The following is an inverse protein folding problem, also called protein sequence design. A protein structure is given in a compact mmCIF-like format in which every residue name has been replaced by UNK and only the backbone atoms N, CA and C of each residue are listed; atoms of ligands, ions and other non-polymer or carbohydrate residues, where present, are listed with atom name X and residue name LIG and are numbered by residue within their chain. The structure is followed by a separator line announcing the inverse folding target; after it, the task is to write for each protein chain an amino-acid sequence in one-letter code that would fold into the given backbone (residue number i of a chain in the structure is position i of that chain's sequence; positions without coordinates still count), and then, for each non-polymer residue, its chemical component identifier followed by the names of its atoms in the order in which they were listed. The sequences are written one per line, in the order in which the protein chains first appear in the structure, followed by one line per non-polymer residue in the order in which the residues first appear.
data_IF_200980680431
#
_entry.id   IF_200980680431
#
_cell.length_a   1.000
_cell.length_b   1.000
_cell.length_c   1.000
_cell.angle_alpha   90.00
_cell.angle_beta   90.00
_cell.angle_gamma   90.00
#
_symmetry.space_group_name_H-M   'P 1'
#
loop_
_entity.id
_entity.type
_entity.pdbx_description
1 polymer ?
#
# COMPACT_ATOMS: atom_id res chain seq x y z
N UNK A 1 -0.42 -5.71 -20.24
CA UNK A 1 -1.51 -5.17 -20.11
C UNK A 1 -2.38 -6.55 -20.20
N UNK A 2 -3.23 -6.17 -18.90
CA UNK A 2 -3.99 -7.41 -18.87
C UNK A 2 -5.50 -7.39 -19.85
N UNK A 3 -5.45 -8.92 -21.02
CA UNK A 3 -6.82 -9.14 -21.54
C UNK A 3 -8.60 -8.76 -21.39
N UNK A 4 -8.70 -8.19 -22.11
CA UNK A 4 -9.96 -7.36 -21.53
C UNK A 4 -10.29 -6.51 -20.34
N UNK A 5 -9.21 -5.61 -20.15
CA UNK A 5 -9.11 -4.32 -18.96
C UNK A 5 -10.73 -3.59 -19.49
N UNK A 6 -10.63 -3.23 -20.49
CA UNK A 6 -11.50 -1.92 -20.66
C UNK A 6 -13.19 -2.64 -20.51
N UNK A 7 -13.64 -3.90 -20.92
CA UNK A 7 -14.85 -4.95 -20.78
C UNK A 7 -14.69 -5.18 -19.48
N UNK A 8 -13.88 -5.52 -18.86
CA UNK A 8 -14.30 -5.38 -17.04
C UNK A 8 -14.22 -3.84 -16.13
N UNK A 9 -13.69 -3.10 -17.07
CA UNK A 9 -13.86 -2.00 -16.28
C UNK A 9 -15.33 -1.02 -16.19
N UNK A 10 -16.04 -1.58 -17.71
CA UNK A 10 -16.62 -0.68 -18.36
C UNK A 10 -17.52 -0.74 -17.31
N UNK A 11 -18.62 -1.25 -16.25
CA UNK A 11 -19.67 -1.22 -15.32
C UNK A 11 -19.31 -0.14 -14.40
N UNK A 12 -17.69 -0.23 -14.01
CA UNK A 12 -17.35 0.55 -13.13
C UNK A 12 -17.02 2.04 -13.46
N UNK A 13 -16.50 2.05 -14.67
CA UNK A 13 -16.15 3.62 -15.36
C UNK A 13 -17.97 4.06 -15.49
N UNK A 14 -18.82 3.39 -15.85
CA UNK A 14 -20.08 3.78 -16.08
C UNK A 14 -20.85 4.50 -15.15
N UNK A 15 -20.35 4.39 -14.14
CA UNK A 15 -20.84 4.99 -12.18
C UNK A 15 -19.76 6.32 -12.03
N UNK A 16 -18.64 5.87 -12.58
CA UNK A 16 -18.18 7.45 -12.36
C UNK A 16 -18.63 8.71 -13.25
N UNK A 17 -19.21 9.41 -11.82
CA UNK A 17 -19.52 10.66 -12.33
C UNK A 17 -20.43 11.15 -11.28
N UNK A 18 -21.00 12.99 -10.95
CA UNK A 18 -21.69 13.23 -10.67
C UNK A 18 -22.94 12.99 -9.89
N UNK A 19 -23.69 11.56 -10.01
CA UNK A 19 -24.68 10.63 -9.96
C UNK A 19 -24.38 9.69 -8.93
N UNK A 20 -25.35 9.50 -8.29
CA UNK A 20 -25.07 8.32 -7.19
C UNK A 20 -24.88 7.52 -7.92
N UNK A 21 -23.79 6.72 -6.91
CA UNK A 21 -23.36 5.20 -7.14
C UNK A 21 -24.37 4.04 -6.95
N UNK A 22 -24.51 3.55 -7.57
CA UNK A 22 -25.39 2.14 -7.83
C UNK A 22 -24.52 1.49 -8.07
N UNK A 23 -24.82 0.88 -6.71
CA UNK A 23 -23.54 -0.37 -6.70
C UNK A 23 -24.19 -1.63 -6.79
N UNK A 24 -24.54 -1.74 -8.44
CA UNK A 24 -25.03 -3.28 -9.03
C UNK A 24 -24.36 -4.43 -8.72
N UNK A 25 -24.70 -5.57 -8.91
CA UNK A 25 -23.97 -6.90 -9.12
C UNK A 25 -23.33 -7.13 -10.27
N UNK A 26 -23.60 -6.58 -10.97
CA UNK A 26 -22.31 -6.24 -12.38
C UNK A 26 -21.51 -5.68 -11.99
N UNK A 27 -21.42 -4.59 -11.20
CA UNK A 27 -20.34 -3.98 -10.81
C UNK A 27 -19.16 -4.51 -9.52
N UNK A 28 -19.88 -5.31 -8.44
CA UNK A 28 -19.40 -6.80 -7.71
C UNK A 28 -19.03 -7.77 -8.18
N UNK A 29 -19.31 -8.19 -9.60
CA UNK A 29 -19.16 -9.15 -10.57
C UNK A 29 -17.29 -9.04 -11.38
N UNK A 30 -17.36 -7.80 -11.71
CA UNK A 30 -16.52 -7.20 -12.57
C UNK A 30 -15.43 -6.45 -11.50
N UNK A 31 -15.64 -5.92 -10.47
CA UNK A 31 -14.70 -5.63 -9.10
C UNK A 31 -14.02 -6.85 -8.25
N UNK A 32 -15.08 -7.71 -8.33
CA UNK A 32 -13.90 -9.54 -7.82
C UNK A 32 -13.24 -9.61 -8.90
N UNK A 33 -13.55 -9.99 -10.25
CA UNK A 33 -12.94 -10.25 -11.08
C UNK A 33 -11.31 -9.45 -11.85
N UNK A 34 -11.55 -7.90 -11.30
CA UNK A 34 -10.13 -7.20 -11.43
C UNK A 34 -9.70 -7.51 -10.16
N UNK A 35 -10.15 -7.45 -9.07
CA UNK A 35 -9.02 -8.03 -8.04
C UNK A 35 -8.27 -9.33 -8.05
N UNK A 36 -8.78 -10.61 -8.45
CA UNK A 36 -8.64 -11.41 -8.91
C UNK A 36 -7.29 -11.56 -10.13
N UNK A 37 -7.81 -11.23 -11.16
CA UNK A 37 -6.84 -10.53 -12.26
C UNK A 37 -5.59 -9.75 -11.56
N UNK A 38 -5.44 -8.80 -10.94
CA UNK A 38 -4.45 -8.25 -10.08
C UNK A 38 -3.57 -8.79 -9.53
N UNK A 39 -4.24 -9.80 -8.49
CA UNK A 39 -3.68 -10.89 -7.27
C UNK A 39 -2.72 -11.80 -8.33
N UNK A 40 -3.54 -12.38 -9.34
CA UNK A 40 -2.99 -13.06 -10.38
C UNK A 40 -1.48 -12.88 -10.72
N UNK A 41 -1.76 -11.66 -11.19
CA UNK A 41 -0.74 -10.77 -12.39
C UNK A 41 0.66 -10.46 -11.43
N UNK A 42 0.04 -10.04 -10.25
CA UNK A 42 1.39 -9.85 -9.13
C UNK A 42 2.21 -11.06 -8.71
N UNK A 43 1.46 -12.27 -8.30
CA UNK A 43 1.73 -13.76 -7.96
C UNK A 43 2.89 -14.35 -8.81
N UNK A 44 2.63 -14.28 -10.50
CA UNK A 44 3.10 -14.58 -11.48
C UNK A 44 4.66 -13.90 -11.72
N UNK A 45 4.97 -12.46 -11.55
CA UNK A 45 5.87 -11.64 -11.77
C UNK A 45 6.84 -12.09 -10.40
N UNK A 46 8.21 -12.68 -11.18
CA UNK A 46 8.90 -13.25 -10.43
C UNK A 46 10.19 -12.26 -9.96
N UNK A 47 10.30 -11.69 -8.55
CA UNK A 47 11.43 -10.64 -8.49
C UNK A 47 12.91 -10.88 -8.87
N UNK A 48 13.30 -10.00 -9.66
CA UNK A 48 14.53 -10.08 -10.45
C UNK A 48 15.79 -9.45 -9.41
N UNK A 49 16.28 -9.77 -8.78
CA UNK A 49 17.53 -8.96 -8.09
C UNK A 49 18.28 -7.92 -8.32
N UNK A 50 18.39 -8.00 -9.81
CA UNK A 50 19.78 -7.57 -10.78
C UNK A 50 19.00 -5.84 -11.06
N UNK A 51 17.65 -5.69 -11.18
CA UNK A 51 16.75 -4.67 -11.22
C UNK A 51 16.78 -3.82 -9.87
N UNK A 52 16.39 -2.28 -10.17
CA UNK A 52 16.27 -1.53 -9.32
C UNK A 52 14.89 -1.59 -9.00
N UNK A 53 14.81 -2.01 -7.18
CA UNK A 53 13.28 -2.14 -7.05
C UNK A 53 12.84 -0.65 -6.32
N UNK A 54 11.19 -0.38 -6.72
CA UNK A 54 10.77 1.15 -6.42
C UNK A 54 9.76 0.46 -5.10
N UNK A 55 9.59 1.45 -3.82
CA UNK A 55 8.48 1.01 -3.05
C UNK A 55 8.03 2.31 -2.66
N UNK A 56 7.47 2.29 -2.75
CA UNK A 56 6.06 3.71 -2.78
C UNK A 56 5.42 3.52 -1.36
N UNK A 57 5.45 4.32 -0.31
CA UNK A 57 4.74 4.03 1.28
C UNK A 57 4.23 4.94 1.57
N UNK A 58 2.62 5.19 2.40
CA UNK A 58 2.02 5.52 2.59
C UNK A 58 1.64 5.32 4.24
N UNK A 59 1.22 6.31 4.51
CA UNK A 59 0.64 5.73 5.92
C UNK A 59 -0.43 6.42 6.64
N UNK A 60 -1.30 6.28 7.48
CA UNK A 60 -2.62 6.79 7.82
C UNK A 60 -2.36 6.41 9.26
N UNK A 61 -3.41 7.41 9.92
CA UNK A 61 -3.68 7.07 11.25
C UNK A 61 -4.20 5.68 11.65
N UNK A 62 -4.46 4.86 11.11
CA UNK A 62 -5.32 3.52 11.24
C UNK A 62 -4.50 2.70 10.82
N UNK A 63 -3.69 3.15 10.01
CA UNK A 63 -2.90 1.47 8.91
C UNK A 63 -1.64 2.42 7.89
N UNK A 64 -0.49 1.13 7.77
CA UNK A 64 0.29 1.59 6.79
C UNK A 64 0.09 0.51 5.60
N UNK A 65 0.77 1.49 4.01
CA UNK A 65 0.59 0.70 3.38
C UNK A 65 1.42 1.06 2.37
N UNK A 66 2.09 -0.21 1.68
CA UNK A 66 3.54 -0.06 0.64
C UNK A 66 3.30 -0.66 -0.57
N UNK A 67 3.65 -0.55 -1.84
CA UNK A 67 3.62 -0.95 -3.13
C UNK A 67 4.97 -1.05 -3.83
N UNK A 68 5.36 -2.58 -3.47
CA UNK A 68 6.99 -2.55 -4.19
C UNK A 68 6.44 -3.08 -5.50
N UNK A 69 7.36 -2.22 -6.79
CA UNK A 69 7.23 -1.76 -8.09
C UNK A 69 8.75 -1.80 -8.93
N UNK A 70 8.58 -2.90 -9.92
CA UNK A 70 9.78 -3.25 -10.74
C UNK A 70 9.31 -3.08 -11.90
N UNK A 71 10.27 -2.14 -12.88
CA UNK A 71 9.96 -1.53 -14.29
C UNK A 71 8.46 -1.14 -14.03
N UNK A 72 7.92 -0.15 -13.35
CA UNK A 72 7.05 0.29 -13.57
C UNK A 72 5.32 -0.72 -13.11
N UNK A 73 5.53 -2.02 -13.01
CA UNK A 73 4.97 -3.43 -12.37
C UNK A 73 5.18 -3.45 -11.20
N UNK A 74 3.94 -3.71 -10.27
CA UNK A 74 3.76 -4.16 -9.21
C UNK A 74 4.17 -5.78 -8.72
N UNK A 75 5.31 -5.62 -8.10
CA UNK A 75 5.62 -7.27 -7.54
C UNK A 75 4.79 -7.48 -6.15
N UNK A 76 5.02 -6.72 -5.34
CA UNK A 76 4.47 -7.02 -3.90
C UNK A 76 3.18 -5.84 -4.06
N UNK A 77 2.45 -6.39 -2.76
CA UNK A 77 1.82 -5.28 -1.85
C UNK A 77 1.93 -5.14 -0.56
N UNK A 78 1.98 -4.65 0.44
CA UNK A 78 1.89 -4.26 1.96
C UNK A 78 0.54 -3.48 2.08
N UNK A 79 0.33 -3.84 3.67
CA UNK A 79 -0.79 -3.61 4.29
C UNK A 79 -1.09 -4.44 5.56
N UNK A 80 -0.79 -3.23 6.34
CA UNK A 80 -1.23 -3.33 8.05
C UNK A 80 -1.69 -2.47 8.65
N UNK A 81 -2.76 -3.22 10.13
CA UNK A 81 -3.25 -2.27 10.79
C UNK A 81 -2.59 -1.27 11.72
N UNK A 82 -2.14 -0.30 12.41
CA UNK A 82 -1.55 0.10 13.38
C UNK A 82 -2.23 -0.35 14.76
N UNK A 83 -1.71 -0.99 15.68
CA UNK A 83 -1.82 -1.15 17.21
C UNK A 83 -2.09 0.12 17.96
N UNK A 84 -2.58 0.01 18.69
CA UNK A 84 -3.19 1.15 19.89
C UNK A 84 -2.03 1.94 20.18
N UNK A 85 -1.26 1.57 20.11
CA UNK A 85 0.39 2.48 20.19
C UNK A 85 0.86 2.84 19.45
N UNK A 86 0.78 2.03 18.24
CA UNK A 86 1.24 3.00 17.17
C UNK A 86 0.72 3.95 16.57
N UNK A 87 -0.79 4.04 17.22
CA UNK A 87 -1.49 5.13 16.18
C UNK A 87 -1.03 6.22 17.08
N UNK A 88 -0.53 6.39 17.92
CA UNK A 88 0.20 7.81 18.78
C UNK A 88 1.21 8.24 18.07
N UNK A 89 1.57 7.63 17.36
CA UNK A 89 3.04 8.00 16.51
C UNK A 89 2.64 8.97 15.84
N UNK A 90 3.85 9.98 15.61
CA UNK A 90 3.81 11.00 15.12
C UNK A 90 3.72 10.87 13.37
N UNK A 91 3.15 11.82 12.46
CA UNK A 91 3.03 11.01 11.33
C UNK A 91 4.67 10.58 10.62
N UNK A 92 5.77 11.07 10.77
CA UNK A 92 6.54 10.98 10.37
C UNK A 92 7.67 9.71 11.17
N UNK A 93 7.18 9.03 12.45
CA UNK A 93 7.57 7.82 12.71
C UNK A 93 6.26 7.00 12.17
N UNK A 94 4.96 7.08 12.01
CA UNK A 94 4.29 6.26 10.89
C UNK A 94 4.54 6.28 9.75
N UNK A 95 5.65 6.96 9.31
CA UNK A 95 6.13 6.89 7.82
C UNK A 95 6.98 6.19 7.96
N UNK A 96 7.86 5.96 8.86
CA UNK A 96 9.72 5.55 8.98
C UNK A 96 8.90 3.78 8.90
N UNK A 97 7.77 3.92 10.00
CA UNK A 97 7.25 2.23 10.07
C UNK A 97 6.51 1.95 9.23
N UNK A 98 6.00 2.42 8.23
CA UNK A 98 5.65 2.12 6.66
C UNK A 98 6.73 1.35 6.12
N UNK A 99 8.03 1.93 5.98
CA UNK A 99 9.04 1.53 4.92
C UNK A 99 9.45 0.49 6.01
N UNK A 100 10.07 0.26 7.15
CA UNK A 100 10.66 -0.76 8.08
C UNK A 100 9.38 -1.88 8.02
N UNK A 101 8.64 -2.01 7.95
CA UNK A 101 7.57 -2.93 8.40
C UNK A 101 7.84 -3.73 6.58
N UNK A 102 7.67 -2.83 5.94
CA UNK A 102 7.63 -3.32 4.23
C UNK A 102 9.21 -4.03 4.21
N UNK A 103 9.77 -3.66 4.47
CA UNK A 103 11.56 -4.52 4.32
C UNK A 103 11.38 -5.67 5.19
N UNK A 104 11.21 -5.81 6.38
CA UNK A 104 10.83 -6.94 7.17
C UNK A 104 10.10 -7.83 6.63
N UNK A 105 8.47 -7.52 6.22
CA UNK A 105 7.99 -8.59 5.78
C UNK A 105 8.59 -9.71 4.37
N UNK A 106 9.30 -8.22 3.36
CA UNK A 106 10.00 -8.65 2.24
C UNK A 106 11.32 -9.18 2.36
N UNK A 107 12.29 -9.58 3.54
CA UNK A 107 13.70 -9.09 3.54
C UNK A 107 13.81 -10.21 2.55
N UNK A 108 13.54 -11.59 2.18
CA UNK A 108 14.14 -12.15 1.93
C UNK A 108 14.12 -11.49 0.20
N UNK A 109 12.97 -10.74 -0.29
CA UNK A 109 13.48 -10.27 -1.39
C UNK A 109 13.78 -9.09 -1.80
N UNK A 110 14.18 -8.54 -0.92
CA UNK A 110 14.79 -7.37 -1.02
C UNK A 110 16.13 -7.04 -0.47
N UNK A 111 16.36 -7.88 0.87
CA UNK A 111 18.22 -8.03 0.74
C UNK A 111 18.66 -8.28 -0.27
N UNK A 112 20.53 -8.08 -0.36
CA UNK A 112 21.00 -8.00 -1.48
C UNK A 112 20.35 -7.56 -2.81
N UNK A 113 19.69 -6.63 -2.98
CA UNK A 113 19.18 -6.40 -4.75
C UNK A 113 20.00 -5.29 -4.91
N UNK A 114 20.00 -4.62 -5.74
CA UNK A 114 21.25 -4.01 -6.70
C UNK A 114 21.40 -2.54 -6.10
N UNK A 115 19.43 -2.12 -6.38
CA UNK A 115 19.20 -0.81 -5.98
C UNK A 115 18.23 -0.64 -5.34
N UNK A 116 17.75 0.02 -4.59
CA UNK A 116 16.47 0.11 -3.69
C UNK A 116 15.76 1.99 -3.52
N UNK A 117 15.18 1.77 -4.26
CA UNK A 117 14.15 3.30 -4.11
C UNK A 117 13.34 3.35 -3.36
N UNK A 118 13.49 4.62 -2.17
CA UNK A 118 11.96 4.30 -1.28
C UNK A 118 11.20 5.52 -1.47
N UNK A 119 9.69 5.76 -2.17
CA UNK A 119 8.96 6.89 -2.03
C UNK A 119 8.36 7.16 -1.16
N UNK A 120 8.35 8.61 -0.38
CA UNK A 120 7.31 9.04 0.18
C UNK A 120 6.99 10.33 0.31
N UNK A 121 5.67 10.69 0.93
CA UNK A 121 5.40 12.29 0.72
C UNK A 121 5.92 12.92 1.74
N UNK A 122 6.45 12.35 3.14
CA UNK A 122 7.28 13.34 3.77
C UNK A 122 8.76 13.75 3.31
N UNK A 123 8.24 14.86 3.63
CA UNK A 123 10.30 15.69 3.24
C UNK A 123 10.86 15.77 4.24
N UNK A 124 10.72 15.26 5.28
CA UNK A 124 11.06 15.64 6.31
C UNK A 124 11.51 14.11 7.20
N UNK A 125 11.67 13.18 6.46
CA UNK A 125 12.58 12.06 6.52
C UNK A 125 13.74 12.18 7.07
N UNK A 126 14.47 13.46 6.53
CA UNK A 126 15.55 13.69 7.32
C UNK A 126 16.07 13.86 8.82
N UNK A 127 16.16 12.78 8.85
CA UNK A 127 17.56 12.22 10.38
C UNK A 127 17.29 13.01 11.53
N UNK A 128 17.16 14.32 11.39
CA UNK A 128 17.93 15.36 12.56
C UNK A 128 16.78 15.68 13.86
N UNK A 129 15.59 15.61 13.28
CA UNK A 129 14.65 15.77 14.52
C UNK A 129 13.81 14.14 15.07
N UNK A 130 14.17 13.47 15.02
CA UNK A 130 13.45 11.82 15.23
C UNK A 130 14.84 11.08 16.07
N UNK A 131 15.00 11.58 17.36
CA UNK A 131 15.64 11.14 18.14
C UNK A 131 15.67 9.97 19.07
N UNK A 132 14.40 9.00 18.92
CA UNK A 132 13.85 8.04 20.20
C UNK A 132 14.62 6.90 19.49
N UNK A 133 14.92 6.08 21.05
CA UNK A 133 15.91 4.85 20.93
C UNK A 133 15.08 4.47 19.72
N UNK A 134 13.78 4.40 20.35
CA UNK A 134 13.06 3.28 19.40
C UNK A 134 13.47 3.79 17.23
N UNK A 135 13.73 4.90 17.09
CA UNK A 135 13.67 5.11 15.55
C UNK A 135 15.20 5.16 15.26
N UNK A 136 16.09 5.53 16.08
CA UNK A 136 17.40 4.83 15.88
C UNK A 136 17.86 3.51 15.15
N UNK A 137 16.93 2.91 16.36
CA UNK A 137 16.90 1.13 15.63
C UNK A 137 16.48 0.64 14.38
N UNK A 138 15.26 1.41 13.78
CA UNK A 138 14.84 1.73 12.61
C UNK A 138 15.72 2.09 11.95
N UNK A 139 16.73 3.22 12.21
CA UNK A 139 17.44 3.28 11.05
C UNK A 139 18.42 2.63 10.92
N UNK A 140 19.13 2.01 12.20
CA UNK A 140 20.38 0.90 11.91
C UNK A 140 19.76 -0.35 11.18
N UNK A 141 18.24 -0.67 10.98
CA UNK A 141 17.68 -1.42 10.00
C UNK A 141 17.93 -1.24 8.82
N UNK A 142 17.57 0.05 8.21
CA UNK A 142 17.50 0.48 7.14
C UNK A 142 18.48 0.98 6.49
N UNK A 143 19.72 1.11 7.12
CA UNK A 143 21.11 1.04 6.88
C UNK A 143 21.61 -0.45 6.27
N UNK A 144 21.30 -1.74 6.42
CA UNK A 144 21.31 -3.03 6.21
C UNK A 144 20.79 -2.67 4.80
N UNK A 145 20.09 -2.01 4.55
CA UNK A 145 19.63 -2.36 3.37
C UNK A 145 20.35 -1.02 1.90
N UNK A 146 20.88 0.09 2.56
CA UNK A 146 21.05 1.22 1.84
C UNK A 146 19.65 1.79 0.92
N UNK A 147 18.80 2.24 1.00
CA UNK A 147 17.35 3.12 0.38
C UNK A 147 18.13 3.44 -0.05
N UNK A 148 17.71 4.40 -0.93
CA UNK A 148 17.68 5.77 -1.81
C UNK A 148 16.61 6.58 -1.31
N UNK A 149 16.05 7.18 -0.66
CA UNK A 149 15.43 7.88 -0.32
C UNK A 149 14.68 8.83 -1.31
N UNK A 150 13.98 9.32 -1.98
CA UNK A 150 12.84 10.32 -2.97
C UNK A 150 11.53 10.74 -2.13
N UNK A 151 11.34 11.85 -1.99
CA UNK A 151 10.46 13.19 -1.67
C UNK A 151 9.52 12.75 -2.83
N UNK A 152 8.43 12.67 -2.91
CA UNK A 152 6.97 12.83 -4.03
C UNK A 152 6.26 13.61 -3.47
N UNK A 153 5.26 14.43 -3.87
CA UNK A 153 4.43 15.02 -3.78
C UNK A 153 3.25 14.50 -3.57
N UNK A 154 2.48 14.34 -2.39
CA UNK A 154 1.29 13.28 -2.19
C UNK A 154 0.13 12.94 -3.07
N UNK A 155 -0.08 13.93 -3.97
CA UNK A 155 -0.87 13.22 -5.21
C UNK A 155 -0.56 12.59 -6.24
N UNK A 156 0.83 12.12 -6.49
CA UNK A 156 1.23 11.21 -7.28
C UNK A 156 1.79 9.82 -6.82
N UNK A 157 1.41 9.65 -5.58
CA UNK A 157 1.70 8.29 -4.72
C UNK A 157 0.22 7.82 -4.55
N UNK A 158 -0.79 7.95 -5.54
CA UNK A 158 -2.14 7.54 -5.44
C UNK A 158 -2.10 5.80 -5.17
N UNK A 159 -1.49 5.25 -5.60
CA UNK A 159 -0.94 3.88 -5.52
C UNK A 159 -0.91 3.54 -3.97
N UNK A 160 -0.12 3.99 -3.16
CA UNK A 160 0.17 3.69 -1.67
C UNK A 160 -1.06 4.39 -1.14
N UNK A 161 -1.22 5.21 -1.13
CA UNK A 161 -2.52 6.43 -0.67
C UNK A 161 -4.12 5.06 -0.48
N UNK A 162 -3.87 4.33 -1.79
CA UNK A 162 -5.38 3.71 -2.13
C UNK A 162 -5.07 2.79 -0.47
N UNK A 163 -3.42 1.82 0.02
CA UNK A 163 -3.60 1.01 0.55
C UNK A 163 -3.37 1.25 2.19
N UNK A 164 -3.02 2.54 2.40
CA UNK A 164 -2.80 3.16 3.36
C UNK A 164 -4.28 3.57 4.18
N UNK A 165 -5.09 4.35 3.24
CA UNK A 165 -6.12 4.96 3.70
C UNK A 165 -7.19 4.17 2.77
N UNK A 166 -8.05 3.05 2.82
CA UNK A 166 -8.82 2.34 2.53
C UNK A 166 -10.31 3.00 3.55
N UNK A 167 -11.20 3.46 2.53
CA UNK A 167 -12.14 4.36 3.51
C UNK A 167 -13.16 3.39 4.10
N UNK A 168 -12.44 3.28 5.08
CA UNK A 168 -13.07 2.19 6.18
C UNK A 168 -14.62 2.91 7.10
N UNK A 169 -14.29 3.86 6.96
CA UNK A 169 -15.82 4.62 7.35
C UNK A 169 -16.38 5.34 6.03
N UNK A 170 -17.35 5.11 5.73
CA UNK A 170 -18.13 6.20 5.01
C UNK A 170 -18.72 6.98 5.83
N UNK A 171 -17.96 8.17 5.78
CA UNK A 171 -18.34 9.69 6.05
C UNK A 171 -18.18 10.37 5.00
N UNK A 172 -18.79 9.84 3.79
CA UNK A 172 -19.21 11.31 2.63
C UNK A 172 -20.22 11.98 3.59
N UNK A 173 -19.80 13.06 3.86
CA UNK A 173 -20.77 14.07 4.40
C UNK A 173 -21.81 14.39 2.93
N UNK A 174 -22.67 12.68 3.21
CA UNK A 174 -24.12 13.24 2.62
C UNK A 174 -25.46 12.52 3.55
N UNK A 175 -26.22 13.21 3.90
CA UNK A 175 -26.94 12.84 5.15
C UNK A 175 -28.17 11.79 4.30
N UNK A 176 -28.22 10.60 4.21
CA UNK A 176 -29.28 9.56 3.75
C UNK A 176 -28.52 8.51 3.27
N UNK A 177 -27.78 7.60 4.06
CA UNK A 177 -28.14 5.87 3.85
C UNK A 177 -27.40 5.07 4.47
N UNK A 178 -27.66 4.09 5.23
CA UNK A 178 -26.84 3.25 5.90
C UNK A 178 -26.64 2.22 5.08
N UNK A 179 -24.86 2.12 5.05
CA UNK A 179 -24.55 0.75 4.36
C UNK A 179 -23.61 0.59 5.61
N UNK A 180 -24.01 -0.38 6.41
CA UNK A 180 -22.99 -0.92 6.90
C UNK A 180 -21.97 -1.95 6.27
N UNK A 181 -20.98 -2.22 6.19
CA UNK A 181 -20.18 -3.19 5.63
C UNK A 181 -19.31 -3.70 6.88
N UNK A 182 -19.46 -5.03 7.22
CA UNK A 182 -18.88 -5.55 8.21
C UNK A 182 -17.84 -6.59 7.46
N UNK A 183 -16.56 -6.13 7.85
CA UNK A 183 -15.65 -7.20 7.85
C UNK A 183 -15.12 -7.67 8.84
N UNK A 184 -15.35 -9.19 8.68
CA UNK A 184 -14.77 -10.28 9.99
C UNK A 184 -13.50 -10.26 10.96
N UNK A 185 -13.14 -10.01 11.50
CA UNK A 185 -12.23 -9.73 12.47
C UNK A 185 -11.68 -11.06 12.70
N UNK A 186 -10.95 -11.68 11.26
CA UNK A 186 -9.53 -12.96 11.43
C UNK A 186 -8.45 -12.54 10.59
N UNK A 187 -7.42 -12.40 11.66
CA UNK A 187 -6.14 -12.87 11.32
C UNK A 187 -6.02 -13.84 10.59
N UNK A 188 -5.57 -13.99 9.51
CA UNK A 188 -5.27 -14.85 8.53
C UNK A 188 -3.86 -14.68 7.75
N UNK A 189 -2.84 -15.16 8.22
CA UNK A 189 -1.16 -15.13 7.48
C UNK A 189 -1.81 -16.28 6.56
N UNK A 190 -1.34 -15.63 5.32
CA UNK A 190 -1.94 -16.23 4.05
C UNK A 190 -0.30 -16.87 3.67
N UNK A 191 -0.16 -17.79 4.71
CA UNK A 191 0.86 -18.83 4.21
C UNK A 191 0.86 -19.36 3.41
N UNK A 192 0.58 -19.67 1.99
CA UNK A 192 0.38 -20.73 1.29
C UNK A 192 1.92 -21.15 0.21
N UNK A 193 1.98 -22.19 0.41
CA UNK A 193 2.77 -22.72 -0.43
C UNK A 193 3.27 -24.71 0.68
N UNK A 194 2.36 -25.43 -0.17
CA UNK A 194 2.13 -26.48 0.40
C UNK A 194 2.51 -27.21 1.68
#
# INVERSE_FOLDING_TARGET
MFPRRSHLLAPLTAQVGKRQLAWTDECEKSFRAIKALLAKEAFLRYPDHNKPFHIYTDASDRQLGSVILQEGKPVAFFSRKLNSAQRNYTTGEKELLSIVETLKEYRTMLLGCRELHVYTDHKNLTFNNLQTQRVLRWRLFLEEYGPIFHCIIGNDNSAADAFSRPCLNGRLKDRRSQIVCTYTTTGSVLHLLR
#
